data_IF_620750133088
#
_entry.id   IF_620750133088
#
_cell.length_a   1.000
_cell.length_b   1.000
_cell.length_c   1.000
_cell.angle_alpha   90.00
_cell.angle_beta   90.00
_cell.angle_gamma   90.00
#
_symmetry.space_group_name_H-M   'P 1'
#
loop_
_entity.id
_entity.type
_entity.pdbx_description
1 polymer ?
#
# COMPACT_ATOMS: atom_id res chain seq x y z
N UNK A 1 -11.15 -10.91 -20.65
CA UNK A 1 -11.46 -12.08 -20.13
C UNK A 1 -11.44 -12.41 -19.11
N UNK A 2 -12.19 -12.36 -17.90
CA UNK A 2 -11.61 -12.67 -16.72
C UNK A 2 -10.93 -14.10 -16.41
N UNK A 3 -9.90 -13.86 -15.30
CA UNK A 3 -8.75 -14.81 -14.91
C UNK A 3 -9.96 -16.04 -13.98
N UNK A 4 -9.83 -17.26 -14.48
CA UNK A 4 -10.54 -18.61 -13.24
C UNK A 4 -10.10 -18.08 -12.08
N UNK A 5 -10.56 -18.82 -10.78
CA UNK A 5 -9.88 -19.23 -9.73
C UNK A 5 -8.78 -20.12 -9.84
N UNK A 6 -8.40 -21.21 -11.03
CA UNK A 6 -7.56 -22.10 -10.51
C UNK A 6 -6.35 -21.20 -11.61
N UNK A 7 -6.55 -20.48 -12.64
CA UNK A 7 -5.79 -19.73 -13.53
C UNK A 7 -5.01 -18.94 -12.24
N UNK A 8 -5.70 -18.03 -11.62
CA UNK A 8 -5.52 -17.12 -10.55
C UNK A 8 -4.40 -17.92 -9.47
N UNK A 9 -4.39 -19.08 -9.07
CA UNK A 9 -3.53 -19.99 -8.19
C UNK A 9 -2.70 -20.53 -8.61
N UNK A 10 -2.59 -20.49 -9.98
CA UNK A 10 -1.92 -21.37 -11.17
C UNK A 10 -0.63 -19.97 -11.33
N UNK A 11 -1.27 -18.63 -11.11
CA UNK A 11 -0.34 -17.82 -11.52
C UNK A 11 0.35 -16.94 -10.15
N UNK A 12 -0.11 -17.26 -8.92
CA UNK A 12 -0.06 -16.94 -7.57
C UNK A 12 1.62 -17.72 -7.63
N UNK A 13 1.45 -19.43 -7.74
CA UNK A 13 2.33 -20.31 -7.61
C UNK A 13 3.48 -20.19 -8.71
N UNK A 14 3.09 -19.97 -9.66
CA UNK A 14 4.36 -19.71 -10.84
C UNK A 14 5.21 -18.46 -10.79
N UNK A 15 4.63 -17.83 -10.31
CA UNK A 15 4.86 -16.24 -10.79
C UNK A 15 5.83 -15.74 -9.43
N UNK A 16 4.74 -15.65 -8.29
CA UNK A 16 4.73 -14.96 -7.22
C UNK A 16 5.72 -16.42 -6.33
N UNK A 17 5.58 -17.22 -6.64
CA UNK A 17 6.19 -18.12 -5.62
C UNK A 17 5.21 -18.79 -4.52
N UNK A 18 4.23 -18.58 -4.57
CA UNK A 18 3.28 -18.94 -3.42
C UNK A 18 3.27 -20.46 -3.36
N UNK A 19 3.37 -20.78 -2.10
CA UNK A 19 3.43 -22.50 -1.88
C UNK A 19 1.05 -22.37 -2.49
N UNK A 20 1.24 -23.60 -2.94
CA UNK A 20 -0.29 -24.02 -3.45
C UNK A 20 -1.34 -23.70 -2.12
N UNK A 21 -1.14 -24.28 -1.90
CA UNK A 21 -2.38 -24.33 -0.46
C UNK A 21 -2.55 -22.88 -0.08
N UNK A 22 -1.53 -22.47 -0.02
CA UNK A 22 -1.73 -20.50 0.32
C UNK A 22 -2.13 -19.78 -0.73
N UNK A 23 -1.95 -20.00 -1.92
CA UNK A 23 -2.32 -19.53 -3.35
C UNK A 23 -3.91 -20.17 -3.09
N UNK A 24 -4.87 -21.30 -3.01
CA UNK A 24 -5.72 -21.22 -3.13
C UNK A 24 -6.52 -20.82 -1.57
N UNK A 25 -6.45 -20.48 -0.89
CA UNK A 25 -6.73 -19.59 0.26
C UNK A 25 -6.60 -18.41 -0.15
N UNK A 26 -5.44 -17.71 -0.12
CA UNK A 26 -6.10 -16.17 -0.91
C UNK A 26 -7.00 -15.96 -2.30
N UNK A 27 -6.52 -16.72 -3.08
CA UNK A 27 -8.11 -16.83 -3.95
C UNK A 27 -9.44 -17.15 -3.24
N UNK A 28 -9.62 -18.03 -2.84
CA UNK A 28 -10.82 -18.42 -2.20
C UNK A 28 -10.87 -17.29 -1.15
N UNK A 29 -10.22 -16.36 -0.81
CA UNK A 29 -10.65 -14.99 0.32
C UNK A 29 -11.24 -13.74 -1.02
N UNK A 30 -10.60 -13.80 -1.92
CA UNK A 30 -11.48 -12.91 -2.85
C UNK A 30 -12.35 -12.93 -3.97
N UNK A 31 -12.70 -14.41 -3.42
CA UNK A 31 -14.46 -14.77 -3.58
C UNK A 31 -15.54 -14.87 -2.80
N UNK A 32 -14.76 -15.00 -1.13
CA UNK A 32 -15.90 -15.94 -0.27
C UNK A 32 -16.62 -14.92 -0.03
N UNK A 33 -16.60 -13.32 0.12
CA UNK A 33 -17.80 -12.39 0.27
C UNK A 33 -17.52 -11.74 1.46
N UNK A 34 -16.66 -12.18 2.31
CA UNK A 34 -16.52 -11.74 3.41
C UNK A 34 -16.08 -10.17 3.33
N UNK A 35 -14.75 -9.77 2.06
CA UNK A 35 -14.80 -8.54 2.19
C UNK A 35 -15.00 -8.27 0.50
N UNK A 36 -14.82 -6.89 0.33
CA UNK A 36 -14.82 -6.65 -1.19
C UNK A 36 -13.80 -7.53 -1.78
N UNK A 37 -13.81 -7.02 -3.19
CA UNK A 37 -12.87 -7.68 -4.39
C UNK A 37 -11.32 -7.18 -4.26
N UNK A 38 -11.85 -5.69 -4.21
CA UNK A 38 -10.62 -4.70 -4.06
C UNK A 38 -9.75 -5.20 -2.66
N UNK A 39 -10.07 -5.75 -1.28
CA UNK A 39 -9.67 -5.39 0.14
C UNK A 39 -8.22 -5.44 -0.44
N UNK A 40 -7.90 -6.89 -0.94
CA UNK A 40 -6.54 -7.29 -1.15
C UNK A 40 -5.50 -6.39 -1.50
N UNK A 41 -5.94 -5.34 -2.70
CA UNK A 41 -5.44 -4.47 -3.35
C UNK A 41 -4.77 -3.50 -2.22
N UNK A 42 -5.92 -3.05 -0.85
CA UNK A 42 -5.66 -2.59 -0.16
C UNK A 42 -4.20 -2.29 0.60
N UNK A 43 -3.43 -3.28 0.81
CA UNK A 43 -2.00 -3.56 1.42
C UNK A 43 -1.09 -3.07 0.20
N UNK A 44 -1.45 -3.57 -0.73
CA UNK A 44 -0.10 -3.24 -1.80
C UNK A 44 -0.42 -2.13 -2.16
N UNK A 45 -1.47 -1.51 -2.37
CA UNK A 45 -1.60 0.63 -2.39
C UNK A 45 -1.41 0.98 -1.01
N UNK A 46 -1.19 0.91 0.30
CA UNK A 46 -1.02 0.93 1.07
C UNK A 46 0.55 1.18 1.60
N UNK A 47 1.18 -0.27 0.80
CA UNK A 47 2.70 -0.27 1.05
C UNK A 47 3.22 0.95 0.05
N UNK A 48 3.20 0.90 -1.06
CA UNK A 48 3.38 1.87 -2.12
C UNK A 48 3.02 3.50 -1.79
N UNK A 49 2.17 3.47 -0.96
CA UNK A 49 1.75 4.69 -0.77
C UNK A 49 2.92 5.21 0.33
N UNK A 50 3.10 4.52 1.26
CA UNK A 50 4.34 4.77 2.47
C UNK A 50 5.67 4.70 1.52
N UNK A 51 6.12 3.60 0.66
CA UNK A 51 7.12 3.68 -0.17
C UNK A 51 7.38 5.33 -0.42
N UNK A 52 5.88 5.98 -1.59
CA UNK A 52 6.14 7.21 -1.85
C UNK A 52 6.36 8.00 -0.60
N UNK A 53 5.98 8.00 0.71
CA UNK A 53 6.47 8.98 1.43
C UNK A 53 7.85 9.01 1.93
N UNK A 54 8.37 7.52 2.61
CA UNK A 54 9.65 7.47 2.58
C UNK A 54 11.05 8.29 1.63
N UNK A 55 10.40 7.71 -0.12
CA UNK A 55 11.43 8.74 -1.22
C UNK A 55 11.27 10.03 -0.37
N UNK A 56 9.92 10.83 -0.35
CA UNK A 56 9.73 12.10 0.26
C UNK A 56 10.42 12.95 1.38
N UNK A 57 10.32 12.21 2.16
CA UNK A 57 10.94 12.87 3.63
C UNK A 57 12.27 12.15 3.87
N UNK A 58 12.67 10.33 3.35
CA UNK A 58 13.94 9.80 3.55
C UNK A 58 14.82 10.02 2.89
N UNK A 59 14.82 10.05 1.68
CA UNK A 59 16.06 9.98 0.30
C UNK A 59 16.03 11.46 0.08
N UNK A 60 15.18 12.20 0.47
CA UNK A 60 15.36 13.62 0.90
C UNK A 60 15.72 14.10 1.68
N UNK A 61 16.64 13.49 2.41
CA UNK A 61 17.56 14.19 3.35
C UNK A 61 16.32 14.92 4.69
N UNK A 62 15.14 14.99 4.53
CA UNK A 62 14.29 15.76 5.47
C UNK A 62 13.96 14.93 7.18
N UNK A 63 14.37 13.56 6.89
CA UNK A 63 13.94 12.49 8.17
C UNK A 63 15.05 11.68 8.62
N UNK A 64 15.27 10.80 9.15
CA UNK A 64 16.03 9.43 9.04
C UNK A 64 15.00 8.46 8.77
N UNK A 65 15.46 7.46 8.77
CA UNK A 65 14.40 6.01 8.73
C UNK A 65 13.76 6.13 10.39
N UNK A 66 14.76 6.34 11.06
CA UNK A 66 13.66 5.74 12.24
C UNK A 66 13.14 7.05 12.98
N UNK A 67 13.34 8.30 12.36
CA UNK A 67 12.49 9.15 13.04
C UNK A 67 11.11 9.15 11.62
N UNK A 68 11.09 8.75 10.53
CA UNK A 68 10.16 8.50 10.07
C UNK A 68 8.97 7.62 9.99
N UNK A 69 9.62 6.09 10.58
CA UNK A 69 9.12 5.24 11.22
C UNK A 69 8.38 4.98 12.53
N UNK A 70 8.95 5.88 13.47
CA UNK A 70 8.66 6.51 14.33
C UNK A 70 7.43 7.15 14.23
N UNK A 71 7.62 8.29 13.93
CA UNK A 71 6.32 9.21 13.25
C UNK A 71 4.86 8.59 12.65
N UNK A 72 5.23 7.77 11.95
CA UNK A 72 4.22 6.59 11.58
C UNK A 72 3.48 5.69 12.15
N UNK A 73 4.39 4.96 12.80
CA UNK A 73 3.92 4.21 14.41
C UNK A 73 3.22 4.79 15.19
N UNK A 74 3.84 6.21 15.97
CA UNK A 74 3.20 6.75 17.36
C UNK A 74 2.28 7.37 16.48
N UNK A 75 2.14 7.42 15.16
CA UNK A 75 1.16 8.00 14.83
C UNK A 75 -0.81 7.40 14.80
N UNK A 76 -0.67 6.21 15.18
CA UNK A 76 -1.77 5.29 14.76
C UNK A 76 -2.33 5.33 13.60
N UNK A 77 -3.75 4.28 13.33
CA UNK A 77 -4.29 4.09 12.75
C UNK A 77 -4.90 5.13 11.52
N UNK A 78 -4.46 5.42 10.32
CA UNK A 78 -4.49 6.75 9.88
C UNK A 78 -4.60 6.47 8.31
N UNK A 79 -5.69 7.71 7.45
CA UNK A 79 -5.31 7.97 6.32
C UNK A 79 -3.76 8.04 5.65
N UNK A 80 -2.98 7.52 4.62
CA UNK A 80 -1.94 7.77 4.39
C UNK A 80 -1.45 9.20 4.09
N UNK A 81 -2.36 9.50 3.76
CA UNK A 81 -2.42 11.48 3.42
C UNK A 81 -2.72 12.23 3.83
N UNK A 82 -3.49 12.10 5.30
CA UNK A 82 -3.20 12.43 6.75
C UNK A 82 -1.71 12.38 7.21
N UNK A 83 -1.15 11.06 7.35
CA UNK A 83 -0.04 10.80 7.67
C UNK A 83 1.16 12.15 6.91
N UNK A 84 1.21 12.05 5.55
CA UNK A 84 1.44 13.04 4.76
C UNK A 84 1.26 14.63 5.39
N UNK A 85 0.28 14.48 5.66
CA UNK A 85 0.22 16.40 6.51
C UNK A 85 0.74 16.19 7.30
N UNK A 86 0.52 15.59 8.69
CA UNK A 86 1.23 15.64 9.98
C UNK A 86 2.61 15.08 9.32
N UNK A 87 3.36 14.71 8.77
CA UNK A 87 4.69 14.65 8.24
C UNK A 87 5.59 16.11 8.23
N UNK A 88 4.53 16.92 7.19
CA UNK A 88 4.50 18.11 6.78
C UNK A 88 4.22 19.08 7.37
N UNK A 89 3.73 18.87 8.82
CA UNK A 89 3.46 19.82 10.01
C UNK A 89 2.03 20.85 9.32
N UNK A 90 1.11 20.24 8.48
CA UNK A 90 0.30 21.13 8.24
C UNK A 90 -0.77 20.42 8.09
N UNK A 91 -1.75 21.63 8.37
CA UNK A 91 -3.41 21.26 9.22
C UNK A 91 -4.09 20.20 7.89
N UNK A 92 -4.53 18.93 8.20
CA UNK A 92 -5.18 18.41 6.95
C UNK A 92 -6.18 18.68 6.46
N UNK A 93 -6.62 19.00 4.91
CA UNK A 93 -7.80 19.79 4.34
C UNK A 93 -8.44 18.61 3.78
N UNK A 94 -9.63 18.52 3.19
CA UNK A 94 -10.35 17.67 2.41
C UNK A 94 -9.50 17.99 0.92
N UNK A 95 -8.90 18.43 0.35
CA UNK A 95 -8.25 18.89 -0.51
C UNK A 95 -6.77 17.77 -0.78
N UNK A 96 -6.50 17.93 0.40
CA UNK A 96 -4.85 16.97 0.39
C UNK A 96 -5.22 15.21 -0.21
N UNK A 97 -6.16 14.79 0.11
CA UNK A 97 -6.59 13.42 -0.68
C UNK A 97 -6.05 13.62 -2.17
N UNK A 98 -6.99 14.43 -2.76
CA UNK A 98 -7.09 14.43 -3.84
C UNK A 98 -5.98 15.22 -4.92
N UNK A 99 -5.20 16.23 -3.90
CA UNK A 99 -4.03 16.64 -4.94
C UNK A 99 -2.88 15.93 -4.89
N UNK A 100 -2.75 15.02 -3.58
CA UNK A 100 -1.48 13.89 -3.59
C UNK A 100 -1.38 12.77 -4.60
N UNK A 101 -0.49 12.64 -5.39
CA UNK A 101 -0.37 11.01 -6.45
C UNK A 101 1.10 10.92 -6.02
N UNK A 102 0.90 9.60 -5.06
CA UNK A 102 2.01 8.74 -4.97
C UNK A 102 3.00 8.04 -5.71
N UNK A 103 2.18 7.73 -7.42
CA UNK A 103 2.41 6.83 -7.91
C UNK A 103 3.73 7.65 -9.08
N UNK A 104 3.82 9.13 -9.15
CA UNK A 104 4.84 9.66 -9.47
C UNK A 104 6.79 9.28 -8.74
N UNK A 105 6.15 9.28 -8.05
CA UNK A 105 7.75 8.74 -7.17
C UNK A 105 7.83 7.08 -7.07
N UNK A 106 7.34 6.29 -7.43
CA UNK A 106 7.38 5.04 -8.16
C UNK A 106 8.17 4.98 -9.23
N UNK A 107 8.34 6.05 -10.21
CA UNK A 107 9.16 5.92 -11.74
C UNK A 107 10.57 6.59 -11.23
N UNK A 108 10.90 6.60 -10.33
CA UNK A 108 12.27 7.60 -10.03
C UNK A 108 12.76 5.92 -10.21
N UNK A 109 14.09 6.58 -11.32
CA UNK A 109 14.94 5.17 -11.25
C UNK A 109 16.08 4.99 -9.55
#
# INVERSE_FOLDING_TARGET
NAMSPQQAIDLLVSRVGHERENAAAEVRRSFAGDYSPIYQAAYMLGGLQIWALRQEFVESGKMTEREFHDSILKGGPMPIAVVRSRLLEKAPNADLPAQWRFYPALNKP
#
